data_IF_590078040223
#
_entry.id   IF_590078040223
#
_cell.length_a   1.000
_cell.length_b   1.000
_cell.length_c   1.000
_cell.angle_alpha   90.00
_cell.angle_beta   90.00
_cell.angle_gamma   90.00
#
_symmetry.space_group_name_H-M   'P 1'
#
loop_
_entity.id
_entity.type
_entity.pdbx_description
1 polymer ?
#
# COMPACT_ATOMS: atom_id res chain seq x y z
N UNK A 1 -33.54 -66.47 -2.87
CA UNK A 1 -32.86 -65.13 -3.83
C UNK A 1 -32.32 -64.72 -2.77
N UNK A 2 -31.03 -64.72 -2.31
CA UNK A 2 -30.07 -64.16 -1.02
C UNK A 2 -28.96 -63.17 -1.39
N UNK A 3 -29.17 -61.85 -0.97
CA UNK A 3 -27.78 -61.25 -1.66
C UNK A 3 -26.67 -60.53 -0.72
N UNK A 4 -26.03 -61.25 -1.34
CA UNK A 4 -24.44 -60.94 -0.29
C UNK A 4 -23.90 -59.67 -0.79
N UNK A 5 -23.97 -58.69 0.74
CA UNK A 5 -23.05 -57.64 0.73
C UNK A 5 -21.56 -57.85 0.90
N UNK A 6 -20.92 -57.21 0.07
CA UNK A 6 -19.58 -57.15 -0.15
C UNK A 6 -19.65 -55.74 1.16
N UNK A 7 -18.57 -56.01 1.71
CA UNK A 7 -17.65 -55.07 2.78
C UNK A 7 -16.78 -54.50 1.91
N UNK A 8 -16.62 -53.58 1.42
CA UNK A 8 -15.36 -53.03 1.63
C UNK A 8 -14.06 -52.61 2.39
N UNK A 9 -13.09 -53.07 2.71
CA UNK A 9 -11.94 -52.50 3.55
C UNK A 9 -11.17 -51.44 2.86
N UNK A 10 -11.08 -50.17 3.95
CA UNK A 10 -10.85 -49.03 2.97
C UNK A 10 -9.68 -49.12 4.06
N UNK A 11 -8.39 -49.49 3.47
CA UNK A 11 -7.12 -49.10 3.86
C UNK A 11 -6.74 -47.81 4.05
N UNK A 12 -6.63 -47.06 5.38
CA UNK A 12 -6.26 -45.85 5.64
C UNK A 12 -4.35 -46.08 5.56
N UNK A 13 -3.85 -45.34 4.39
CA UNK A 13 -2.08 -45.25 4.72
C UNK A 13 -2.13 -44.22 4.74
N UNK A 14 -1.43 -44.52 5.81
CA UNK A 14 -0.69 -42.59 6.63
C UNK A 14 0.46 -42.45 6.14
N UNK A 15 0.07 -41.35 5.08
CA UNK A 15 1.74 -40.89 4.01
C UNK A 15 2.69 -40.31 5.68
N UNK A 16 3.44 -40.34 5.93
CA UNK A 16 4.46 -39.20 7.00
C UNK A 16 5.02 -38.72 5.76
N UNK A 17 4.41 -37.21 5.28
CA UNK A 17 5.68 -36.80 4.86
C UNK A 17 6.72 -36.10 5.53
N UNK A 18 7.78 -36.47 5.34
CA UNK A 18 8.88 -35.61 6.11
C UNK A 18 9.06 -34.26 5.03
N UNK A 19 8.51 -33.13 5.64
CA UNK A 19 8.70 -31.84 5.30
C UNK A 19 10.41 -31.69 5.57
N UNK A 20 11.26 -31.34 4.15
CA UNK A 20 12.84 -31.11 4.58
C UNK A 20 11.72 -29.08 4.27
N UNK A 21 12.81 -28.97 5.49
CA UNK A 21 12.67 -27.19 5.92
C UNK A 21 13.72 -27.30 4.71
N UNK A 22 13.13 -26.09 3.86
CA UNK A 22 14.03 -24.91 3.04
C UNK A 22 14.21 -24.04 4.09
N UNK A 23 15.93 -23.57 3.94
CA UNK A 23 16.16 -22.56 4.61
C UNK A 23 15.33 -21.40 4.19
N UNK A 24 14.90 -20.61 5.21
CA UNK A 24 14.62 -19.22 4.62
C UNK A 24 15.46 -18.37 4.06
N UNK A 25 14.59 -17.64 2.73
CA UNK A 25 15.81 -16.85 2.30
C UNK A 25 16.68 -15.99 3.36
N UNK A 26 17.44 -15.68 3.75
CA UNK A 26 17.97 -14.08 4.18
C UNK A 26 17.56 -12.78 3.69
N UNK A 27 16.62 -12.58 4.17
CA UNK A 27 15.82 -10.90 3.86
C UNK A 27 16.79 -10.05 3.01
N UNK A 28 16.31 -9.60 1.83
CA UNK A 28 16.89 -8.71 1.06
C UNK A 28 17.10 -7.42 1.90
N UNK A 29 18.21 -6.35 2.11
CA UNK A 29 18.50 -5.88 2.97
C UNK A 29 17.51 -4.41 2.62
N UNK A 30 16.51 -4.08 3.50
CA UNK A 30 15.61 -2.96 3.56
C UNK A 30 16.21 -1.91 3.15
N UNK A 31 15.28 -0.87 2.31
CA UNK A 31 15.43 0.06 1.92
C UNK A 31 16.56 0.74 2.82
N UNK A 32 17.59 0.84 1.83
CA UNK A 32 19.08 1.88 2.39
C UNK A 32 19.15 3.49 3.36
N UNK A 33 18.70 2.97 4.57
CA UNK A 33 18.76 4.65 5.04
C UNK A 33 17.59 4.69 6.10
N UNK A 34 17.04 3.93 6.71
CA UNK A 34 16.33 3.85 7.75
C UNK A 34 17.28 2.91 8.99
N UNK A 35 17.36 4.39 9.90
CA UNK A 35 17.95 4.11 11.08
C UNK A 35 16.80 4.46 11.54
N UNK A 36 16.38 3.17 12.47
CA UNK A 36 15.17 3.38 13.65
C UNK A 36 16.21 3.68 15.12
N UNK A 37 16.15 5.10 15.65
CA UNK A 37 16.30 5.80 16.62
C UNK A 37 15.24 7.48 16.83
N UNK A 38 14.36 7.15 16.91
CA UNK A 38 13.83 8.63 17.21
C UNK A 38 13.51 8.36 18.86
N UNK A 39 13.86 9.60 19.53
CA UNK A 39 13.09 9.69 20.73
C UNK A 39 11.65 9.92 20.66
N UNK A 40 10.65 9.01 21.48
CA UNK A 40 9.25 8.99 21.16
C UNK A 40 8.71 10.24 21.45
N UNK A 41 8.18 10.89 20.53
CA UNK A 41 7.35 12.73 20.79
C UNK A 41 5.84 11.85 21.20
N UNK A 42 5.01 12.87 21.86
CA UNK A 42 3.40 12.10 21.62
C UNK A 42 2.78 12.87 21.14
N UNK A 43 2.07 12.68 19.91
CA UNK A 43 1.48 13.25 18.78
C UNK A 43 0.30 14.01 19.48
N UNK A 44 -0.48 14.95 18.99
CA UNK A 44 -1.46 15.67 19.57
C UNK A 44 -2.85 14.95 19.88
N UNK A 45 -2.88 13.50 19.04
CA UNK A 45 -4.00 13.00 19.57
C UNK A 45 -3.92 11.77 20.38
N UNK A 46 -2.42 11.70 20.71
CA UNK A 46 -2.29 10.63 21.55
C UNK A 46 -2.21 9.75 21.33
N UNK A 47 -2.07 8.83 20.24
CA UNK A 47 -1.17 7.99 19.64
C UNK A 47 0.47 8.19 20.06
N UNK A 48 1.02 6.91 20.37
CA UNK A 48 2.63 6.97 20.52
C UNK A 48 3.16 7.29 19.45
N UNK A 49 4.42 7.99 19.33
CA UNK A 49 4.82 8.22 18.10
C UNK A 49 6.29 7.04 17.92
N UNK A 50 6.08 6.40 19.00
CA UNK A 50 6.87 4.58 18.20
C UNK A 50 5.65 4.02 17.47
N UNK A 51 4.32 3.75 17.62
CA UNK A 51 3.60 2.90 17.34
C UNK A 51 3.30 3.37 15.48
N UNK A 52 3.41 4.64 15.59
CA UNK A 52 2.93 5.61 13.88
C UNK A 52 4.44 4.97 13.45
N UNK A 53 5.46 5.14 13.55
CA UNK A 53 7.08 4.81 13.32
C UNK A 53 7.18 3.40 13.18
N UNK A 54 6.67 2.12 13.67
CA UNK A 54 6.49 1.54 13.84
C UNK A 54 5.33 0.52 12.31
N UNK A 55 4.76 1.67 12.31
CA UNK A 55 3.79 0.41 11.66
C UNK A 55 4.13 1.50 9.85
N UNK A 56 4.57 2.36 9.90
CA UNK A 56 5.03 3.11 8.76
C UNK A 56 6.58 2.40 8.04
N UNK A 57 7.42 1.89 8.96
CA UNK A 57 8.22 1.02 8.90
C UNK A 57 7.73 -0.11 8.15
N UNK A 58 6.94 -0.76 9.01
CA UNK A 58 6.35 -2.17 8.31
C UNK A 58 5.36 -1.90 6.83
N UNK A 59 4.64 -0.90 6.90
CA UNK A 59 4.48 -0.51 5.79
C UNK A 59 5.27 -0.21 4.57
N UNK A 60 6.15 0.56 4.45
CA UNK A 60 7.01 1.01 3.74
C UNK A 60 8.20 -0.78 3.23
N UNK A 61 8.25 -1.52 3.93
CA UNK A 61 8.87 -2.81 3.85
C UNK A 61 8.26 -3.93 3.18
N UNK A 62 6.66 -3.47 3.67
CA UNK A 62 5.91 -4.95 3.05
C UNK A 62 5.54 -4.79 1.52
N UNK A 63 5.35 -3.37 1.40
CA UNK A 63 4.47 -3.12 -0.02
C UNK A 63 5.65 -3.02 -1.34
N UNK A 64 7.27 -2.37 -0.74
CA UNK A 64 8.71 -2.16 -1.56
C UNK A 64 8.45 -4.13 -1.81
N UNK A 65 9.24 -4.76 -1.11
CA UNK A 65 8.96 -6.14 -0.53
C UNK A 65 7.97 -6.82 -1.54
N UNK A 66 7.06 -6.47 -1.75
CA UNK A 66 5.85 -7.47 -2.50
C UNK A 66 6.34 -6.77 -4.08
N UNK A 67 6.23 -5.30 -4.48
CA UNK A 67 6.47 -5.08 -5.54
C UNK A 67 7.26 -5.43 -6.23
N UNK A 68 8.75 -5.76 -5.44
CA UNK A 68 9.81 -6.10 -6.32
C UNK A 68 9.98 -7.71 -6.34
N UNK A 69 9.40 -8.50 -5.35
CA UNK A 69 8.72 -9.94 -6.16
C UNK A 69 7.78 -9.91 -7.05
N UNK A 70 7.08 -9.01 -7.19
CA UNK A 70 5.80 -9.44 -8.34
C UNK A 70 6.22 -8.86 -9.58
N UNK A 71 6.68 -7.58 -9.45
CA UNK A 71 6.44 -6.80 -10.28
C UNK A 71 6.61 -7.28 -12.26
N UNK A 72 7.71 -8.30 -12.58
CA UNK A 72 8.28 -9.22 -13.05
C UNK A 72 6.81 -9.70 -13.98
N UNK A 73 5.89 -10.46 -13.45
CA UNK A 73 5.04 -11.23 -13.15
C UNK A 73 3.48 -10.28 -14.08
N UNK A 74 3.47 -9.19 -13.50
CA UNK A 74 2.68 -8.29 -14.38
C UNK A 74 3.22 -6.87 -15.09
N UNK A 75 4.20 -6.42 -15.46
CA UNK A 75 4.99 -5.45 -16.15
C UNK A 75 6.08 -6.25 -16.60
N UNK A 76 6.75 -5.78 -17.96
CA UNK A 76 8.05 -5.86 -18.48
C UNK A 76 9.10 -4.92 -17.70
N UNK A 77 10.07 -4.97 -17.65
CA UNK A 77 10.95 -3.98 -17.34
C UNK A 77 11.02 -4.27 -15.62
N UNK A 78 12.33 -3.63 -15.15
CA UNK A 78 12.57 -3.74 -14.07
C UNK A 78 12.25 -3.17 -13.00
N UNK A 79 11.55 -3.54 -11.79
CA UNK A 79 10.83 -2.72 -10.66
C UNK A 79 11.72 -1.78 -10.04
N UNK A 80 11.95 -0.20 -9.89
CA UNK A 80 12.19 0.84 -9.22
C UNK A 80 11.57 1.03 -7.96
N UNK A 81 12.03 1.01 -6.73
CA UNK A 81 11.25 1.47 -5.70
C UNK A 81 11.31 2.91 -5.45
N UNK A 82 9.83 3.94 -5.46
CA UNK A 82 10.02 4.73 -5.25
C UNK A 82 11.19 6.16 -4.37
N UNK A 83 11.70 6.79 -4.45
CA UNK A 83 12.42 7.69 -2.98
C UNK A 83 11.68 8.16 -1.79
N UNK A 84 12.04 8.66 -1.45
CA UNK A 84 10.84 9.39 0.31
C UNK A 84 11.67 10.32 0.68
N UNK A 85 11.14 11.39 0.65
CA UNK A 85 11.28 12.94 0.55
C UNK A 85 12.45 12.78 2.16
N UNK A 86 13.16 14.04 1.82
CA UNK A 86 14.00 13.55 2.75
C UNK A 86 13.16 14.78 4.33
N UNK A 87 12.92 14.07 5.18
CA UNK A 87 12.52 14.82 6.44
C UNK A 87 13.15 14.57 7.54
N UNK A 88 13.00 15.21 9.11
CA UNK A 88 13.71 14.97 10.03
C UNK A 88 13.18 13.53 10.99
N UNK A 89 12.29 13.39 10.73
CA UNK A 89 11.33 12.28 12.15
C UNK A 89 11.93 10.78 11.23
N UNK A 90 11.57 10.97 9.63
CA UNK A 90 11.91 9.59 8.95
C UNK A 90 12.05 9.65 7.37
N UNK A 91 12.47 9.26 6.65
CA UNK A 91 12.39 9.62 5.06
C UNK A 91 11.19 9.30 5.13
N UNK A 92 10.59 10.35 4.06
CA UNK A 92 9.29 10.97 3.58
C UNK A 92 7.83 11.67 4.62
N UNK A 93 8.44 11.20 5.96
CA UNK A 93 7.48 11.23 6.77
C UNK A 93 7.80 12.42 7.62
N UNK A 94 7.50 13.67 6.72
CA UNK A 94 7.45 15.45 7.32
C UNK A 94 6.50 16.22 8.09
N UNK A 95 6.78 16.86 8.88
CA UNK A 95 6.20 17.86 9.92
C UNK A 95 5.78 19.24 8.81
N UNK A 96 4.56 19.34 8.35
CA UNK A 96 4.45 20.60 7.41
C UNK A 96 3.84 21.39 9.19
N UNK A 97 4.11 22.83 8.98
CA UNK A 97 5.04 23.65 8.40
C UNK A 97 6.54 23.93 8.50
N UNK A 98 6.62 22.61 9.55
CA UNK A 98 8.06 23.06 9.77
C UNK A 98 9.33 22.72 9.04
N UNK A 99 8.26 21.45 8.04
CA UNK A 99 9.64 21.06 7.38
C UNK A 99 9.10 21.65 5.77
N UNK A 100 9.76 21.95 4.89
CA UNK A 100 9.72 22.62 3.49
C UNK A 100 9.65 21.45 2.31
N UNK A 101 9.21 20.40 1.75
CA UNK A 101 9.25 19.55 1.08
C UNK A 101 8.60 20.44 0.17
N UNK A 102 9.31 19.79 -1.27
CA UNK A 102 8.80 20.27 -2.62
C UNK A 102 8.59 19.29 -3.55
N UNK A 103 7.71 19.35 -4.70
CA UNK A 103 7.87 18.51 -5.63
C UNK A 103 7.62 19.43 -6.42
N UNK A 104 8.99 19.30 -7.69
CA UNK A 104 9.36 20.63 -8.09
C UNK A 104 8.98 22.23 -7.82
N UNK A 105 8.09 22.78 -8.13
CA UNK A 105 8.01 24.12 -7.77
C UNK A 105 6.64 24.39 -6.58
N UNK A 106 6.09 22.92 -6.27
CA UNK A 106 4.94 22.76 -5.90
C UNK A 106 5.71 22.32 -3.87
N UNK A 107 5.02 23.31 -3.40
CA UNK A 107 5.43 23.33 -1.57
C UNK A 107 4.27 22.14 -1.39
N UNK A 108 4.80 21.30 -0.66
CA UNK A 108 3.87 20.04 -0.45
C UNK A 108 3.15 21.01 1.24
N UNK A 109 2.00 20.01 1.27
CA UNK A 109 1.29 21.17 2.70
C UNK A 109 0.49 19.98 3.68
N UNK A 110 0.03 20.34 5.12
CA UNK A 110 -0.22 19.66 5.87
C UNK A 110 -1.24 18.92 5.23
N UNK A 111 -1.63 17.95 6.48
CA UNK A 111 -2.79 16.72 6.12
C UNK A 111 -2.99 16.34 5.01
N UNK A 112 -1.96 15.61 4.21
CA UNK A 112 -2.24 15.36 2.83
C UNK A 112 -0.93 14.12 2.36
N UNK A 113 -0.64 13.21 1.78
CA UNK A 113 0.34 12.26 1.49
C UNK A 113 0.49 12.55 0.04
N UNK A 114 1.35 12.43 -0.79
CA UNK A 114 2.35 12.93 -1.46
C UNK A 114 2.71 11.56 -2.61
N UNK A 115 2.77 10.91 -3.79
CA UNK A 115 3.55 10.88 -4.87
C UNK A 115 4.11 12.16 -5.58
N UNK A 116 5.55 12.28 -5.71
CA UNK A 116 5.99 13.39 -6.81
C UNK A 116 6.69 12.83 -7.70
N UNK A 117 6.12 12.62 -8.75
CA UNK A 117 6.57 12.40 -10.25
C UNK A 117 7.97 12.56 -10.24
N UNK A 118 7.62 14.25 -9.93
CA UNK A 118 9.48 14.77 -10.35
C UNK A 118 10.38 14.86 -9.38
N UNK A 119 11.29 13.08 -9.91
CA UNK A 119 11.77 12.74 -8.52
C UNK A 119 11.56 11.62 -8.48
N UNK A 120 10.38 11.21 -8.49
CA UNK A 120 9.47 9.85 -8.29
C UNK A 120 10.07 9.82 -6.57
N UNK A 121 9.34 10.53 -5.68
CA UNK A 121 9.65 9.87 -4.65
C UNK A 121 7.87 10.36 -3.83
N UNK A 122 8.13 9.55 -2.16
CA UNK A 122 6.93 9.50 -1.74
C UNK A 122 7.24 10.62 -0.15
N UNK A 123 5.96 11.38 -0.12
CA UNK A 123 5.70 11.91 0.90
C UNK A 123 4.69 11.75 2.10
N UNK A 124 4.96 11.99 2.99
CA UNK A 124 3.49 11.49 4.09
C UNK A 124 3.64 12.59 4.81
N UNK A 125 2.38 13.53 5.52
CA UNK A 125 2.46 14.47 6.61
C UNK A 125 2.12 13.84 7.88
N UNK A 126 2.82 14.27 8.70
CA UNK A 126 2.33 13.28 10.25
C UNK A 126 1.46 13.84 10.48
N UNK A 127 0.68 14.58 10.24
CA UNK A 127 -0.53 14.92 11.29
C UNK A 127 -1.71 14.34 10.43
N UNK A 128 -1.54 14.23 9.50
CA UNK A 128 -2.19 12.91 8.34
C UNK A 128 -2.47 11.50 9.07
N UNK A 129 -0.93 11.21 9.19
CA UNK A 129 -0.48 10.10 9.11
C UNK A 129 -0.94 10.04 10.69
N UNK A 130 -0.90 10.78 11.80
CA UNK A 130 -1.39 10.50 13.00
C UNK A 130 -3.00 10.09 13.25
N UNK A 131 -3.55 10.40 11.98
CA UNK A 131 -4.94 9.47 12.40
C UNK A 131 -5.36 8.19 12.35
N UNK A 132 -4.76 7.58 12.15
CA UNK A 132 -4.10 6.04 12.62
C UNK A 132 -4.72 5.52 13.83
N UNK A 133 -4.57 6.55 14.61
CA UNK A 133 -4.90 6.88 16.35
C UNK A 133 -6.48 6.81 16.60
N UNK A 134 -7.36 7.43 15.51
CA UNK A 134 -8.72 7.21 15.62
C UNK A 134 -9.26 6.16 14.56
N UNK A 135 -8.44 5.70 13.33
CA UNK A 135 -8.72 4.90 12.40
C UNK A 135 -8.61 3.46 12.40
N UNK A 136 -7.14 3.38 13.00
CA UNK A 136 -6.20 2.16 13.26
C UNK A 136 -4.97 2.02 12.66
N UNK A 137 -4.28 1.35 12.61
CA UNK A 137 -2.96 0.86 12.13
C UNK A 137 -3.09 0.84 10.75
N UNK A 138 -3.85 0.25 10.01
CA UNK A 138 -4.25 -0.35 8.57
C UNK A 138 -4.51 1.32 8.01
N UNK A 139 -4.54 2.19 8.27
CA UNK A 139 -4.96 3.82 7.99
C UNK A 139 -3.44 3.15 7.47
N UNK A 140 -2.14 3.73 7.73
CA UNK A 140 -0.30 3.78 7.68
C UNK A 140 -0.06 3.08 6.23
N UNK A 141 -1.05 1.40 6.34
CA UNK A 141 -0.63 0.37 5.38
C UNK A 141 -1.45 0.84 4.24
N UNK A 142 -2.83 1.50 4.08
CA UNK A 142 -3.34 2.20 3.14
C UNK A 142 -2.91 3.29 2.32
N UNK A 143 -2.33 3.80 3.29
CA UNK A 143 -1.99 5.49 2.66
C UNK A 143 -0.35 5.25 1.83
N UNK A 144 -0.01 4.56 2.54
CA UNK A 144 1.52 4.39 2.04
C UNK A 144 1.26 3.46 0.90
N UNK A 145 0.55 2.16 0.65
CA UNK A 145 0.17 1.36 -0.42
C UNK A 145 -0.20 2.25 -1.40
N UNK A 146 -1.39 3.35 -1.03
CA UNK A 146 -1.82 4.40 -2.00
C UNK A 146 -0.52 5.04 -2.78
N UNK A 147 0.05 5.68 -2.23
CA UNK A 147 0.81 6.71 -2.78
C UNK A 147 2.02 5.51 -3.62
N UNK A 148 2.63 4.61 -3.22
CA UNK A 148 3.34 3.70 -3.57
C UNK A 148 2.78 3.67 -5.23
N UNK A 149 1.06 3.19 -5.25
CA UNK A 149 0.78 2.70 -6.76
C UNK A 149 0.86 3.69 -7.36
N UNK A 150 0.64 5.22 -6.86
CA UNK A 150 0.67 6.23 -7.48
C UNK A 150 2.33 6.24 -8.31
N UNK A 151 3.16 5.78 -7.57
CA UNK A 151 4.74 5.69 -8.74
C UNK A 151 4.25 4.68 -9.61
N UNK A 152 3.78 3.50 -8.82
CA UNK A 152 3.78 2.24 -10.26
C UNK A 152 3.19 2.46 -11.02
N UNK A 153 2.32 3.45 -10.97
CA UNK A 153 1.65 3.73 -12.46
C UNK A 153 2.20 4.78 -12.92
N UNK A 154 3.44 5.70 -12.51
CA UNK A 154 3.90 6.50 -13.13
C UNK A 154 4.86 5.77 -14.26
N UNK A 155 5.11 4.65 -13.94
CA UNK A 155 6.62 3.54 -14.71
C UNK A 155 5.59 2.69 -15.63
N UNK A 156 4.07 2.75 -16.03
CA UNK A 156 3.02 1.66 -16.55
C UNK A 156 3.13 2.37 -18.28
N UNK A 157 2.85 1.87 -18.95
CA UNK A 157 2.84 1.86 -20.38
C UNK A 157 1.24 2.90 -20.32
N UNK A 158 1.13 4.01 -20.88
CA UNK A 158 0.21 4.81 -21.40
C UNK A 158 -1.15 4.29 -21.26
N UNK A 159 -1.56 3.20 -21.73
CA UNK A 159 -2.19 2.79 -22.41
C UNK A 159 -2.59 1.06 -20.79
N UNK A 160 -1.83 1.44 -20.12
CA UNK A 160 -2.34 0.59 -18.71
C UNK A 160 -2.81 1.38 -17.57
N UNK A 161 -3.28 3.32 -17.91
CA UNK A 161 -2.99 4.09 -17.13
C UNK A 161 -4.68 4.43 -17.43
N UNK A 162 -5.41 4.01 -16.17
CA UNK A 162 -6.52 4.61 -16.12
C UNK A 162 -6.94 5.95 -16.20
N UNK A 163 -8.37 6.59 -16.92
CA UNK A 163 -8.55 8.06 -16.59
C UNK A 163 -9.29 7.93 -15.09
N UNK A 164 -9.62 7.63 -14.16
CA UNK A 164 -9.63 7.37 -12.73
C UNK A 164 -8.42 6.55 -12.41
N UNK A 165 -7.55 7.55 -12.14
CA UNK A 165 -6.59 7.63 -11.64
C UNK A 165 -6.61 7.24 -10.27
N UNK A 166 -7.11 7.67 -9.38
CA UNK A 166 -6.94 7.26 -7.58
C UNK A 166 -7.79 6.32 -8.05
N UNK A 167 -8.41 5.81 -7.97
CA UNK A 167 -9.61 4.67 -7.85
C UNK A 167 -8.48 3.32 -8.70
N UNK A 168 -7.38 3.70 -9.45
CA UNK A 168 -6.62 2.60 -9.59
C UNK A 168 -5.59 2.44 -8.90
N UNK A 169 -4.74 3.66 -8.27
CA UNK A 169 -4.17 3.42 -7.28
C UNK A 169 -4.86 3.24 -5.95
N UNK A 170 -5.99 3.05 -5.60
CA UNK A 170 -6.61 2.10 -4.58
C UNK A 170 -6.79 0.90 -4.89
N UNK A 171 -7.12 0.04 -6.52
CA UNK A 171 -7.61 -0.59 -6.14
C UNK A 171 -5.91 -1.44 -6.75
N UNK A 172 -4.44 -0.77 -6.88
CA UNK A 172 -3.23 -1.59 -6.68
C UNK A 172 -3.12 -1.11 -5.91
N UNK A 173 -3.62 -0.50 -4.15
CA UNK A 173 -2.89 -0.46 -3.12
C UNK A 173 -3.47 -1.71 -2.53
N UNK A 174 -4.51 -2.13 -2.63
CA UNK A 174 -5.86 -3.25 -2.16
C UNK A 174 -5.00 -4.65 -2.81
N UNK A 175 -4.55 -4.87 -4.13
CA UNK A 175 -3.51 -6.03 -5.04
C UNK A 175 -2.59 -5.94 -3.94
N UNK A 176 -1.38 -4.43 -3.63
CA UNK A 176 -0.55 -5.28 -3.05
C UNK A 176 -0.44 -5.47 -1.66
N UNK A 177 -1.44 -4.80 -0.88
CA UNK A 177 -1.50 -5.13 0.49
C UNK A 177 -2.29 -6.64 0.78
N UNK A 178 -3.09 -7.39 -0.06
CA UNK A 178 -3.21 -8.60 0.01
C UNK A 178 -2.44 -9.53 -0.35
N UNK A 179 -1.35 -8.85 -1.55
CA UNK A 179 -0.71 -10.09 -1.92
C UNK A 179 0.77 -9.85 -0.93
N UNK A 180 1.23 -8.66 -0.21
CA UNK A 180 2.03 -9.02 0.91
C UNK A 180 1.62 -9.78 1.99
N UNK A 181 0.42 -9.90 2.57
CA UNK A 181 -0.41 -11.15 3.49
C UNK A 181 -0.41 -12.35 2.74
N UNK A 182 -0.65 -12.53 1.64
CA UNK A 182 -0.68 -13.86 1.45
C UNK A 182 0.80 -14.89 0.49
N UNK A 183 1.92 -13.39 0.67
CA UNK A 183 3.20 -13.71 0.69
C UNK A 183 3.68 -13.76 2.27
N UNK A 184 2.94 -13.52 3.35
CA UNK A 184 3.55 -13.82 4.80
C UNK A 184 4.35 -12.16 5.26
N UNK A 185 4.77 -11.60 4.31
CA UNK A 185 5.55 -9.93 3.98
C UNK A 185 4.35 -9.18 5.28
N UNK A 186 3.10 -9.18 4.89
CA UNK A 186 2.67 -8.05 6.05
C UNK A 186 1.67 -8.95 6.75
N UNK A 187 1.44 -8.66 8.00
CA UNK A 187 0.15 -9.25 8.68
C UNK A 187 -1.13 -8.63 9.31
N UNK A 188 -2.06 -8.99 9.15
CA UNK A 188 -3.16 -8.19 9.55
C UNK A 188 -4.09 -8.98 10.91
N UNK A 189 -4.03 -7.65 11.50
CA UNK A 189 -4.52 -8.26 13.04
C UNK A 189 -6.24 -8.59 12.57
N UNK A 190 -7.41 -9.03 13.49
CA UNK A 190 -8.55 -8.63 13.84
C UNK A 190 -8.95 -7.31 13.60
N UNK A 191 -9.72 -6.50 12.90
CA UNK A 191 -10.20 -5.32 12.70
C UNK A 191 -9.84 -4.53 11.42
N UNK A 192 -8.70 -4.74 10.51
CA UNK A 192 -8.02 -4.02 9.93
C UNK A 192 -8.70 -4.18 8.42
N UNK A 193 -9.62 -5.00 8.39
CA UNK A 193 -10.50 -5.08 7.21
C UNK A 193 -11.49 -3.80 7.52
N UNK A 194 -12.19 -3.70 8.64
CA UNK A 194 -12.96 -2.50 9.07
C UNK A 194 -12.44 -1.47 8.57
N UNK A 195 -11.19 -1.11 9.52
CA UNK A 195 -10.15 0.01 9.33
C UNK A 195 -10.07 0.58 7.81
N UNK A 196 -9.39 -0.47 7.26
CA UNK A 196 -9.17 -0.22 5.60
C UNK A 196 -10.64 0.61 5.34
N UNK A 197 -11.63 -0.05 5.47
CA UNK A 197 -12.93 0.99 4.92
C UNK A 197 -13.16 2.23 5.82
N UNK A 198 -13.16 2.16 7.31
CA UNK A 198 -12.49 3.26 7.74
C UNK A 198 -12.34 4.46 7.49
N UNK A 199 -10.71 4.31 6.83
CA UNK A 199 -9.92 4.71 6.03
C UNK A 199 -9.95 5.37 4.80
N UNK A 200 -10.76 4.28 3.86
CA UNK A 200 -10.76 5.03 2.14
C UNK A 200 -12.50 6.07 2.39
N UNK A 201 -12.98 5.57 3.45
CA UNK A 201 -14.45 6.64 3.86
C UNK A 201 -13.99 8.36 4.40
N UNK A 202 -13.01 7.99 5.34
CA UNK A 202 -12.79 9.22 5.70
C UNK A 202 -11.74 10.46 4.53
N UNK A 203 -11.13 9.42 4.00
CA UNK A 203 -10.45 10.26 3.03
C UNK A 203 -10.98 10.55 1.83
N UNK A 204 -12.26 10.10 1.67
CA UNK A 204 -13.33 10.10 0.34
C UNK A 204 -13.40 11.64 0.37
N UNK A 205 -13.14 12.28 -0.65
CA UNK A 205 -13.53 13.59 -0.62
C UNK A 205 -15.03 13.72 -0.95
N UNK A 206 -16.07 14.01 -0.05
CA UNK A 206 -17.66 14.37 -0.53
C UNK A 206 -17.17 15.95 -0.10
N UNK A 207 -16.65 16.32 0.02
CA UNK A 207 -16.22 18.37 -0.17
C UNK A 207 -15.05 18.00 -1.00
N UNK A 208 -14.90 17.55 -2.26
CA UNK A 208 -14.07 17.52 -3.34
C UNK A 208 -12.82 18.61 -3.45
N UNK A 209 -11.86 18.98 -2.81
CA UNK A 209 -11.15 19.95 -3.43
C UNK A 209 -10.21 19.59 -4.03
N UNK A 210 -10.61 18.15 -4.97
CA UNK A 210 -9.53 17.65 -5.33
C UNK A 210 -8.21 17.91 -5.54
N UNK A 211 -7.32 16.18 -5.53
CA UNK A 211 -5.97 16.31 -4.78
C UNK A 211 -5.63 17.20 -5.94
N UNK A 212 -4.66 17.99 -6.17
CA UNK A 212 -3.81 18.79 -6.84
C UNK A 212 -2.39 17.96 -6.73
N UNK A 213 -2.01 16.99 -8.07
CA UNK A 213 -0.93 16.49 -8.17
C UNK A 213 -0.25 17.36 -9.31
N UNK A 214 1.06 16.56 -9.73
CA UNK A 214 1.57 17.41 -10.66
C UNK A 214 2.10 15.93 -11.61
N UNK A 215 1.69 16.17 -12.72
CA UNK A 215 1.71 14.87 -13.84
C UNK A 215 2.74 15.00 -14.32
N UNK A 216 3.63 13.81 -15.74
CA UNK A 216 4.82 13.47 -15.99
C UNK A 216 5.50 15.14 -16.39
N UNK A 217 4.31 16.01 -17.04
CA UNK A 217 4.61 17.03 -17.65
C UNK A 217 5.24 17.98 -17.31
N UNK A 218 4.98 18.06 -15.63
CA UNK A 218 4.91 19.12 -14.81
C UNK A 218 4.00 20.09 -14.43
N UNK A 219 2.67 19.72 -14.88
CA UNK A 219 1.52 20.06 -15.02
C UNK A 219 0.74 20.07 -13.60
N UNK A 220 0.55 21.30 -13.12
CA UNK A 220 -0.93 20.32 -11.80
C UNK A 220 -2.21 20.19 -12.91
N UNK A 221 -2.18 19.56 -12.30
CA UNK A 221 -4.27 18.93 -12.63
C UNK A 221 -4.62 18.09 -11.28
N UNK A 222 -6.08 18.59 -11.24
CA UNK A 222 -6.37 18.88 -9.86
C UNK A 222 -7.84 17.47 -10.59
N UNK A 223 -7.85 16.39 -9.82
CA UNK A 223 -8.58 15.21 -9.97
C UNK A 223 -9.42 14.92 -8.66
N UNK A 224 -10.62 14.23 -8.26
CA UNK A 224 -11.47 13.67 -7.44
C UNK A 224 -11.14 12.31 -6.77
N UNK A 225 -10.96 12.54 -5.54
CA UNK A 225 -9.90 11.13 -5.08
C UNK A 225 -11.71 10.07 -5.31
N UNK A 226 -12.57 10.24 -5.87
CA UNK A 226 -13.79 9.44 -5.83
C UNK A 226 -15.00 9.67 -4.33
N UNK A 227 -16.09 8.78 -4.66
CA UNK A 227 -16.62 8.91 -3.78
C UNK A 227 -15.80 7.21 -2.59
N UNK A 228 -16.98 7.53 -1.25
CA UNK A 228 -15.92 6.29 -0.20
C UNK A 228 -16.81 5.02 -1.18
N UNK A 229 -17.80 4.89 -1.52
CA UNK A 229 -17.79 3.64 -2.56
C UNK A 229 -17.23 3.51 -3.45
N UNK A 230 -16.95 4.27 -4.40
CA UNK A 230 -16.04 4.16 -5.47
C UNK A 230 -14.41 3.67 -5.13
N UNK A 231 -13.63 4.12 -4.10
CA UNK A 231 -13.09 3.86 -3.26
C UNK A 231 -12.89 2.63 -2.84
N UNK A 232 -13.50 1.99 -1.84
CA UNK A 232 -14.08 0.79 -1.13
C UNK A 232 -13.84 -0.44 -2.06
N UNK A 233 -14.79 -0.21 -3.19
CA UNK A 233 -14.85 -0.85 -4.58
C UNK A 233 -13.63 -1.14 -5.62
N UNK A 234 -13.00 -0.21 -5.59
CA UNK A 234 -11.71 -0.07 -6.46
C UNK A 234 -10.77 -1.11 -5.67
N UNK A 235 -10.36 -0.50 -4.04
CA UNK A 235 -9.57 -1.15 -2.97
C UNK A 235 -9.88 -2.69 -3.37
N UNK A 236 -10.94 -3.40 -2.83
CA UNK A 236 -11.68 -4.43 -2.85
C UNK A 236 -11.74 -5.16 -4.31
N UNK A 237 -12.12 -4.37 -4.93
CA UNK A 237 -11.67 -5.45 -7.01
C UNK A 237 -9.84 -5.53 -6.77
N UNK A 238 -8.84 -5.09 -6.04
CA UNK A 238 -7.80 -5.10 -6.40
C UNK A 238 -7.45 -6.35 -5.04
N UNK A 239 -7.45 -5.97 -3.98
CA UNK A 239 -7.41 -7.48 -2.77
C UNK A 239 -7.83 -8.32 -3.43
N UNK A 240 -8.92 -8.39 -3.71
CA UNK A 240 -10.19 -9.77 -3.98
C UNK A 240 -9.20 -10.48 -5.52
N UNK A 241 -8.66 -10.05 -6.59
CA UNK A 241 -8.61 -10.44 -7.95
C UNK A 241 -7.21 -9.95 -8.28
N UNK A 242 -6.38 -9.24 -7.38
CA UNK A 242 -4.81 -9.01 -7.74
C UNK A 242 -4.62 -7.74 -8.79
N UNK A 243 -3.65 -7.23 -9.12
CA UNK A 243 -3.38 -6.20 -10.27
C UNK A 243 -4.15 -5.87 -11.75
N UNK A 244 -3.68 -7.52 -12.25
CA UNK A 244 -4.18 -6.91 -13.72
C UNK A 244 -5.97 -6.90 -13.77
N UNK A 245 -6.81 -6.96 -12.44
CA UNK A 245 -7.97 -6.06 -12.54
C UNK A 245 -8.35 -4.97 -12.16
N UNK A 246 -6.60 -4.15 -11.45
CA UNK A 246 -6.61 -2.79 -11.90
C UNK A 246 -6.66 -2.27 -13.02
N UNK A 247 -5.93 -2.97 -14.17
CA UNK A 247 -5.81 -1.93 -15.44
C UNK A 247 -6.53 -2.08 -16.11
N UNK A 248 -7.03 -1.13 -16.96
CA UNK A 248 -7.46 -0.63 -18.49
C UNK A 248 -7.86 -1.97 -19.17
N UNK A 249 -9.02 -2.42 -19.61
CA UNK A 249 -9.22 -3.49 -20.89
C UNK A 249 -8.78 -5.00 -19.76
N UNK A 250 -8.22 -4.80 -18.55
CA UNK A 250 -8.34 -6.65 -18.04
C UNK A 250 -9.73 -7.15 -18.22
N UNK A 251 -10.59 -6.79 -18.43
CA UNK A 251 -12.09 -7.95 -18.94
C UNK A 251 -11.77 -8.28 -20.24
N UNK A 252 -11.03 -9.55 -20.05
CA UNK A 252 -10.97 -10.29 -21.57
C UNK A 252 -10.77 -11.81 -21.01
#
# INVERSE_FOLDING_TARGET
MVQRAARLLVALVAAVLLGTATPAAAGAPGPTGYTADPAPVTGQDGVPSDELDVDYAIALEAVDAWWRASWSEYFPGTYTAPGLAPAARAPGLFDAPQEQVYCGDLLLTDGNAYHCPIGDFLAFEVDLMLLSGQLGDAFVYLVVAHEWAHSMVSHLDPALVSEAYELQADCLAGAALQGAVDDGLLRLEPGDEQEFTAALTAVAGENDWGTVYVDTDGQQRTETHGSAQERIDAFQRGAGNGVRACLPNAAG
#
